data_IF_427614534796
#
_entry.id   IF_427614534796
#
_cell.length_a   1.000
_cell.length_b   1.000
_cell.length_c   1.000
_cell.angle_alpha   90.00
_cell.angle_beta   90.00
_cell.angle_gamma   90.00
#
_symmetry.space_group_name_H-M   'P 1'
#
loop_
_entity.id
_entity.type
_entity.pdbx_description
1 polymer ?
#
# COMPACT_ATOMS: atom_id res chain seq x y z
N UNK A 1 3.73 -5.41 -18.29
CA UNK A 1 3.53 -5.36 -18.83
C UNK A 1 3.51 -4.75 -17.78
N UNK A 2 3.21 -4.41 -17.31
CA UNK A 2 3.25 -3.46 -16.91
C UNK A 2 2.41 -3.60 -15.14
N UNK A 3 3.22 -4.61 -14.55
CA UNK A 3 2.91 -5.06 -12.75
C UNK A 3 3.43 -4.54 -12.37
N UNK A 4 4.74 -3.86 -12.58
CA UNK A 4 5.22 -2.57 -11.65
C UNK A 4 4.48 -1.06 -12.08
N UNK A 5 4.10 -0.47 -12.98
CA UNK A 5 3.57 0.08 -13.63
C UNK A 5 1.83 0.08 -12.30
N UNK A 6 1.27 -0.81 -12.54
CA UNK A 6 0.12 -0.93 -11.98
C UNK A 6 0.40 -0.57 -10.34
N UNK A 7 1.09 -1.49 -9.95
CA UNK A 7 1.88 -0.96 -8.51
C UNK A 7 1.84 0.01 -7.92
N UNK A 8 2.61 0.52 -8.88
CA UNK A 8 2.84 2.52 -8.88
C UNK A 8 1.37 2.85 -8.28
N UNK A 9 0.65 2.57 -9.38
CA UNK A 9 -0.67 3.65 -9.33
C UNK A 9 -1.64 3.17 -8.13
N UNK A 10 -1.60 1.91 -8.11
CA UNK A 10 -1.92 1.40 -6.39
C UNK A 10 -1.56 1.79 -5.07
N UNK A 11 -0.39 1.89 -5.08
CA UNK A 11 0.46 2.66 -4.10
C UNK A 11 -0.06 4.33 -3.82
N UNK A 12 -0.14 4.96 -5.17
CA UNK A 12 -0.47 6.62 -5.09
C UNK A 12 -1.79 6.32 -4.83
N UNK A 13 -2.56 5.44 -5.11
CA UNK A 13 -4.41 5.89 -4.53
C UNK A 13 -4.33 5.56 -3.28
N UNK A 14 -3.59 4.62 -2.57
CA UNK A 14 -3.72 4.20 -1.14
C UNK A 14 -3.50 5.60 -0.63
N UNK A 15 -2.59 6.15 -0.93
CA UNK A 15 -1.79 7.65 -0.39
C UNK A 15 -2.81 8.56 -0.53
N UNK A 16 -3.51 8.31 -1.72
CA UNK A 16 -4.58 9.57 -1.42
C UNK A 16 -5.95 8.96 -1.10
N UNK A 17 -6.33 8.10 -0.73
CA UNK A 17 -7.00 7.64 0.07
C UNK A 17 -7.29 7.85 1.53
N UNK A 18 -5.59 7.78 1.66
CA UNK A 18 -5.21 7.70 3.44
C UNK A 18 -5.50 9.32 3.38
N UNK A 19 -5.28 10.00 2.64
CA UNK A 19 -4.90 11.34 2.96
C UNK A 19 -6.75 11.79 3.21
N UNK A 20 -7.76 11.55 2.58
CA UNK A 20 -8.82 12.00 2.62
C UNK A 20 -9.25 10.84 3.87
N UNK A 21 -8.80 10.21 4.42
CA UNK A 21 -9.56 9.32 5.53
C UNK A 21 -9.88 8.30 5.39
N UNK A 22 -10.06 7.87 4.05
CA UNK A 22 -10.83 6.77 3.27
C UNK A 22 -9.84 5.52 3.76
N UNK A 23 -9.88 4.94 5.06
CA UNK A 23 -8.99 3.87 5.47
C UNK A 23 -9.33 2.46 4.78
N UNK A 24 -10.68 2.31 4.60
CA UNK A 24 -10.55 1.01 3.84
C UNK A 24 -10.16 1.13 2.31
N UNK A 25 -10.26 1.64 1.65
CA UNK A 25 -10.27 1.97 0.10
C UNK A 25 -8.48 1.89 0.37
N UNK A 26 -8.03 2.99 1.55
CA UNK A 26 -5.72 2.68 1.49
C UNK A 26 -5.76 1.47 1.41
N UNK A 27 -6.07 0.61 2.30
CA UNK A 27 -6.08 -0.50 2.71
C UNK A 27 -6.21 -1.52 1.79
N UNK A 28 -7.23 -0.97 0.60
CA UNK A 28 -7.20 -2.26 -0.20
C UNK A 28 -6.23 -1.65 -1.80
N UNK A 29 -6.02 -0.25 -1.60
CA UNK A 29 -4.73 -0.35 -2.73
C UNK A 29 -3.84 -0.89 -2.61
N UNK A 30 -2.93 -0.49 -0.95
CA UNK A 30 -2.25 -0.91 -0.71
C UNK A 30 -1.66 -2.49 -0.41
N UNK A 31 -3.04 -3.25 -0.29
CA UNK A 31 -2.73 -4.69 -0.23
C UNK A 31 -2.34 -4.72 -1.73
N UNK A 32 -3.17 -4.36 -2.90
CA UNK A 32 -2.75 -4.58 -4.01
C UNK A 32 -1.37 -4.78 -4.59
N UNK A 33 -0.83 -3.59 -4.15
CA UNK A 33 0.40 -3.37 -4.28
C UNK A 33 1.18 -3.68 -3.58
N UNK A 34 1.17 -4.59 -2.83
CA UNK A 34 2.06 -5.47 -1.99
C UNK A 34 1.82 -6.59 -2.68
N UNK A 35 0.80 -6.99 -2.97
CA UNK A 35 0.57 -8.16 -3.77
C UNK A 35 1.25 -8.13 -5.28
N UNK A 36 1.18 -7.39 -5.52
CA UNK A 36 2.00 -7.59 -6.60
C UNK A 36 3.74 -6.93 -6.63
N UNK A 37 3.88 -6.43 -5.75
CA UNK A 37 4.91 -6.67 -5.52
C UNK A 37 6.27 -7.13 -4.41
N UNK A 38 5.39 -8.06 -4.26
CA UNK A 38 5.78 -9.09 -2.85
C UNK A 38 7.15 -9.32 -3.67
N UNK A 39 7.48 -9.74 -4.56
CA UNK A 39 8.53 -10.67 -5.18
C UNK A 39 9.37 -9.65 -5.52
N UNK A 40 9.41 -8.24 -5.49
CA UNK A 40 10.28 -7.03 -6.42
C UNK A 40 11.81 -7.48 -5.94
N UNK A 41 12.66 -6.89 -7.02
CA UNK A 41 13.65 -6.41 -6.64
C UNK A 41 14.32 -6.20 -5.33
N UNK A 42 15.32 -6.69 -5.34
CA UNK A 42 15.58 -5.99 -4.20
C UNK A 42 15.47 -4.34 -3.73
N UNK A 43 16.03 -3.64 -4.89
CA UNK A 43 16.01 -2.54 -4.89
C UNK A 43 14.63 -1.83 -4.58
N UNK A 44 13.28 -2.91 -5.12
CA UNK A 44 12.29 -2.05 -4.51
C UNK A 44 12.24 -2.28 -3.08
N UNK A 45 12.66 -3.17 -2.61
CA UNK A 45 11.68 -3.92 -1.33
C UNK A 45 11.97 -2.60 -0.23
N UNK A 46 12.58 -1.25 -0.27
CA UNK A 46 12.37 -0.60 0.49
C UNK A 46 11.06 -0.10 0.63
N UNK A 47 10.40 0.01 -0.70
CA UNK A 47 9.00 1.02 -1.04
C UNK A 47 8.17 0.02 -0.43
N UNK A 48 8.02 -1.64 -0.70
CA UNK A 48 7.36 -2.50 0.12
C UNK A 48 7.66 -2.15 1.77
N UNK A 49 8.95 -2.24 2.19
CA UNK A 49 8.55 -2.29 3.64
C UNK A 49 7.81 -1.04 3.91
N UNK A 50 7.94 0.28 3.05
CA UNK A 50 6.97 2.01 3.41
C UNK A 50 6.03 1.50 3.53
N UNK A 51 5.45 0.82 2.42
CA UNK A 51 3.91 0.32 2.65
C UNK A 51 3.30 -0.77 3.15
N UNK A 52 3.92 -1.92 3.73
CA UNK A 52 3.48 -2.56 4.83
C UNK A 52 3.17 -2.01 6.13
N UNK A 53 4.41 -0.66 6.64
CA UNK A 53 4.55 -0.36 7.43
C UNK A 53 3.07 0.06 7.25
N UNK A 54 2.61 0.91 6.72
CA UNK A 54 1.22 2.10 6.45
C UNK A 54 -0.03 1.10 6.47
N UNK A 55 0.20 -0.18 5.59
CA UNK A 55 -1.16 -0.61 6.26
C UNK A 55 -0.64 -1.30 7.83
N UNK A 56 0.27 -1.51 8.57
CA UNK A 56 0.17 -1.64 9.76
C UNK A 56 -0.47 -0.97 10.65
N UNK A 57 -0.28 0.58 9.86
CA UNK A 57 -0.05 1.65 10.89
C UNK A 57 -1.69 1.78 10.72
N UNK A 58 -2.50 1.84 9.97
CA UNK A 58 -3.87 1.88 9.28
C UNK A 58 -4.90 0.70 10.16
N UNK A 59 -4.20 -0.07 9.86
CA UNK A 59 -5.09 -1.15 10.72
C UNK A 59 -5.23 -1.40 12.11
N UNK A 60 -3.79 -0.75 12.93
CA UNK A 60 -4.28 -0.54 14.22
C UNK A 60 -5.05 0.76 14.11
N UNK A 61 -5.03 1.49 13.79
CA UNK A 61 -5.93 2.97 13.66
C UNK A 61 -7.13 2.22 13.64
N UNK A 62 -7.81 1.71 12.75
CA UNK A 62 -9.19 1.12 12.80
C UNK A 62 -9.22 0.13 14.00
N UNK A 63 -8.44 -0.17 15.41
CA UNK A 63 -8.80 -1.28 15.96
C UNK A 63 -9.46 -0.09 17.45
N UNK A 64 -8.64 0.95 17.00
CA UNK A 64 -8.89 1.92 17.79
C UNK A 64 -10.17 2.36 18.70
N UNK A 65 -10.55 2.21 19.46
CA UNK A 65 -12.05 1.85 20.19
C UNK A 65 -12.10 3.67 19.82
#
# INVERSE_FOLDING_TARGET
>A
MDGPALAGVHKRLGELYEAKGNRADALSHYNTFLALWKDADPELQPKVLEVRQRVSRLSKSSEKP
#
